data_IF_200863462450
#
_entry.id   IF_200863462450
#
_cell.length_a   1.000
_cell.length_b   1.000
_cell.length_c   1.000
_cell.angle_alpha   90.00
_cell.angle_beta   90.00
_cell.angle_gamma   90.00
#
_symmetry.space_group_name_H-M   'P 1'
#
loop_
_entity.id
_entity.type
_entity.pdbx_description
1 polymer ?
#
# COMPACT_ATOMS: atom_id res chain seq x y z
N UNK A 1 0.88 -2.50 0.11
CA UNK A 1 2.28 -3.26 -0.68
C UNK A 1 2.68 -3.45 -2.06
N UNK A 2 4.41 -3.07 -2.14
CA UNK A 2 4.78 -3.02 -3.56
C UNK A 2 5.83 -3.98 -3.74
N UNK A 3 5.47 -4.39 -5.17
CA UNK A 3 6.32 -6.06 -5.76
C UNK A 3 6.73 -5.78 -6.83
N UNK A 4 7.88 -6.31 -7.51
CA UNK A 4 9.08 -6.36 -8.63
C UNK A 4 8.48 -7.40 -9.63
N UNK A 5 8.17 -6.98 -10.92
CA UNK A 5 7.58 -8.11 -11.52
C UNK A 5 8.96 -7.49 -13.07
N UNK A 6 9.90 -8.17 -13.33
CA UNK A 6 10.86 -7.71 -13.88
C UNK A 6 11.59 -6.74 -13.54
N UNK A 7 11.67 -5.50 -14.59
CA UNK A 7 12.15 -4.19 -14.13
C UNK A 7 11.13 -3.45 -13.67
N UNK A 8 10.27 -3.73 -13.44
CA UNK A 8 8.85 -2.42 -13.00
C UNK A 8 8.46 -3.22 -11.54
N UNK A 9 7.77 -1.68 -10.93
CA UNK A 9 7.30 -2.35 -9.72
C UNK A 9 5.40 -2.48 -10.02
N UNK A 10 4.60 -3.01 -9.19
CA UNK A 10 3.42 -2.87 -9.17
C UNK A 10 3.01 -2.86 -7.45
N UNK A 11 1.98 -1.86 -7.37
CA UNK A 11 1.75 -1.46 -6.16
C UNK A 11 0.07 -1.97 -5.89
N UNK A 12 0.00 -2.31 -4.68
CA UNK A 12 -1.84 -3.61 -4.35
C UNK A 12 -1.62 -4.44 -5.84
N UNK A 13 -0.58 -5.67 -5.84
CA UNK A 13 -0.61 -7.01 -6.81
C UNK A 13 -1.70 -8.03 -6.47
N UNK A 14 -2.33 -8.25 -7.47
CA UNK A 14 -3.38 -9.19 -6.80
C UNK A 14 -2.38 -10.43 -7.08
N UNK A 15 -2.97 -11.59 -5.71
CA UNK A 15 -2.49 -13.09 -5.55
C UNK A 15 -1.63 -13.95 -7.21
N UNK A 16 -2.48 -13.26 -8.29
CA UNK A 16 -1.29 -14.49 -9.53
C UNK A 16 -0.42 -13.14 -9.91
N UNK A 17 -0.45 -11.70 -9.66
CA UNK A 17 0.91 -11.03 -9.34
C UNK A 17 2.30 -11.20 -8.25
N UNK A 18 1.66 -11.59 -7.38
CA UNK A 18 2.42 -11.72 -5.86
C UNK A 18 3.27 -13.01 -6.44
N UNK A 19 2.51 -14.43 -7.19
CA UNK A 19 3.01 -15.63 -7.55
C UNK A 19 3.86 -15.78 -8.58
N UNK A 20 4.09 -14.81 -9.36
CA UNK A 20 4.93 -14.27 -10.27
C UNK A 20 6.31 -13.44 -9.96
N UNK A 21 6.45 -12.99 -8.66
CA UNK A 21 7.57 -11.82 -8.23
C UNK A 21 8.41 -12.78 -6.87
N UNK A 22 9.26 -12.04 -7.14
CA UNK A 22 10.64 -12.81 -6.27
C UNK A 22 10.78 -12.51 -5.25
N UNK A 23 10.58 -10.77 -5.17
CA UNK A 23 10.24 -9.99 -3.90
C UNK A 23 9.38 -9.06 -3.95
N UNK A 24 9.30 -8.48 -2.20
CA UNK A 24 8.13 -7.33 -2.30
C UNK A 24 8.50 -6.47 -1.67
N UNK A 25 8.59 -5.08 -1.16
CA UNK A 25 8.45 -4.13 -0.42
C UNK A 25 7.55 -3.89 -0.03
N UNK A 26 7.14 -4.10 1.65
CA UNK A 26 5.85 -3.33 2.03
C UNK A 26 6.69 -2.02 2.72
N UNK A 27 5.56 -0.77 2.91
CA UNK A 27 5.81 0.46 3.29
C UNK A 27 4.75 0.67 3.91
N UNK A 28 5.23 1.37 5.49
CA UNK A 28 4.11 2.01 6.29
C UNK A 28 4.49 3.33 5.99
N UNK A 29 3.16 4.24 5.53
CA UNK A 29 3.79 5.42 5.65
C UNK A 29 1.96 6.03 6.45
N UNK A 30 3.10 7.31 6.92
CA UNK A 30 1.57 8.64 7.81
C UNK A 30 1.02 9.52 7.02
N UNK A 31 -0.16 9.62 7.27
CA UNK A 31 -0.97 10.57 6.71
C UNK A 31 -0.30 11.83 6.18
N UNK A 32 1.16 12.72 7.01
CA UNK A 32 2.48 13.57 6.69
C UNK A 32 3.39 12.83 5.78
N UNK A 33 3.05 11.90 5.52
CA UNK A 33 4.03 11.36 4.36
C UNK A 33 5.40 10.79 4.62
N UNK A 34 5.65 10.26 6.35
CA UNK A 34 6.48 9.71 6.90
C UNK A 34 6.57 8.36 7.01
N UNK A 35 7.97 7.87 6.48
CA UNK A 35 7.77 6.17 6.45
C UNK A 35 7.85 5.64 7.83
N UNK A 36 7.12 5.27 8.32
CA UNK A 36 7.10 4.57 9.50
C UNK A 36 7.11 3.35 9.75
N UNK A 37 8.12 2.46 8.62
CA UNK A 37 8.25 1.33 8.05
C UNK A 37 8.67 0.42 7.00
N UNK A 38 9.50 -0.25 6.89
CA UNK A 38 10.17 -0.75 6.05
C UNK A 38 9.83 -2.04 6.12
N UNK A 39 9.73 -3.66 4.92
CA UNK A 39 9.79 -4.77 5.30
C UNK A 39 9.72 -4.90 3.92
N UNK A 40 11.07 -6.36 3.59
CA UNK A 40 11.75 -6.70 2.16
C UNK A 40 11.04 -8.15 2.50
N UNK A 41 10.39 -8.89 1.76
CA UNK A 41 10.13 -9.99 1.52
C UNK A 41 10.44 -10.87 0.38
N UNK A 42 10.78 -12.40 0.50
CA UNK A 42 10.54 -13.04 -0.56
C UNK A 42 12.71 -13.20 -0.87
N UNK A 43 12.80 -13.93 -1.58
CA UNK A 43 14.17 -14.54 -1.47
C UNK A 43 14.69 -13.79 -2.76
N UNK A 44 13.84 -12.90 -3.59
CA UNK A 44 15.09 -12.08 -4.64
C UNK A 44 15.67 -10.91 -4.46
N UNK A 45 16.28 -10.89 -4.73
CA UNK A 45 17.37 -9.14 -4.90
C UNK A 45 16.76 -8.54 -5.75
N UNK A 46 16.32 -7.05 -4.66
CA UNK A 46 15.96 -5.94 -5.13
C UNK A 46 17.39 -4.64 -5.59
N UNK A 47 17.43 -4.28 -6.78
CA UNK A 47 18.30 -3.08 -6.41
C UNK A 47 17.99 -2.15 -5.90
N UNK A 48 19.09 -1.25 -5.02
CA UNK A 48 18.74 0.18 -4.65
C UNK A 48 17.70 1.25 -5.15
N UNK A 49 18.22 1.27 -6.48
CA UNK A 49 16.90 2.49 -7.29
C UNK A 49 15.95 1.74 -7.29
N UNK A 50 15.56 0.51 -7.69
CA UNK A 50 14.00 0.85 -7.28
C UNK A 50 13.41 0.63 -6.01
N UNK A 51 14.31 0.45 -5.16
CA UNK A 51 13.75 0.33 -3.80
C UNK A 51 13.51 1.84 -3.50
N UNK A 52 14.08 2.80 -4.27
CA UNK A 52 13.88 4.26 -3.77
C UNK A 52 12.62 4.37 -4.22
N UNK A 53 12.78 3.98 -6.02
CA UNK A 53 11.13 4.18 -6.69
C UNK A 53 9.89 3.71 -5.97
N UNK A 54 10.00 2.38 -5.30
CA UNK A 54 8.95 1.86 -5.18
C UNK A 54 8.71 2.74 -3.29
N UNK A 55 9.70 3.08 -2.72
CA UNK A 55 9.02 3.90 -1.57
C UNK A 55 8.12 4.71 -1.52
N UNK A 56 8.96 5.53 -2.87
CA UNK A 56 8.18 7.05 -3.27
C UNK A 56 6.67 6.38 -3.88
N UNK A 57 6.61 5.65 -4.84
CA UNK A 57 5.54 5.31 -4.92
C UNK A 57 4.39 5.13 -3.94
N UNK A 58 5.26 4.22 -3.21
CA UNK A 58 4.45 3.78 -1.75
C UNK A 58 4.11 4.80 -1.30
N UNK A 59 4.73 5.81 -0.76
CA UNK A 59 4.42 7.16 0.16
C UNK A 59 3.63 7.86 -0.75
N UNK A 60 3.54 8.25 -2.17
CA UNK A 60 2.28 8.82 -2.74
C UNK A 60 0.80 8.15 -2.48
N UNK A 61 1.33 6.68 -2.81
CA UNK A 61 -0.41 6.14 -3.09
C UNK A 61 -0.70 5.83 -1.60
N UNK A 62 0.30 5.74 -0.59
CA UNK A 62 0.30 5.82 0.95
C UNK A 62 -0.44 6.77 1.67
N UNK A 63 -0.02 8.11 1.38
CA UNK A 63 -0.75 9.60 1.45
C UNK A 63 -2.27 9.61 1.40
N UNK A 64 -2.42 9.23 -0.29
CA UNK A 64 -3.99 9.36 -1.03
C UNK A 64 -4.30 8.84 -0.20
N UNK A 65 -4.57 7.47 -0.06
CA UNK A 65 -5.14 6.07 0.40
C UNK A 65 -6.02 6.89 2.03
N UNK A 66 -4.37 7.31 2.68
CA UNK A 66 -5.00 8.55 3.90
C UNK A 66 -6.13 9.14 4.12
N UNK A 67 -5.84 10.22 2.75
CA UNK A 67 -6.79 11.11 2.90
C UNK A 67 -8.35 10.89 2.95
N UNK A 68 -8.28 9.96 1.54
CA UNK A 68 -9.81 9.56 1.08
C UNK A 68 -10.28 8.06 2.42
N UNK A 69 -9.84 7.36 2.67
CA UNK A 69 -10.29 6.59 4.18
C UNK A 69 -10.84 7.97 5.17
N UNK A 70 -9.83 9.03 5.84
CA UNK A 70 -10.77 10.10 6.85
C UNK A 70 -11.83 10.75 5.65
N UNK A 71 -11.19 11.21 4.49
CA UNK A 71 -13.20 11.82 3.85
C UNK A 71 -14.04 10.64 4.02
N UNK A 72 -14.26 9.33 3.92
CA UNK A 72 -14.76 8.33 3.86
C UNK A 72 -15.46 8.38 5.63
N UNK A 73 -14.62 8.11 5.93
CA UNK A 73 -15.28 7.85 7.79
C UNK A 73 -15.62 9.24 8.16
N UNK A 74 -15.66 10.01 7.91
CA UNK A 74 -16.26 11.19 7.97
C UNK A 74 -17.39 11.67 7.39
N UNK A 75 -17.65 11.29 6.25
CA UNK A 75 -18.91 11.01 5.79
C UNK A 75 -19.78 10.05 6.27
N UNK A 76 -19.19 9.08 7.13
CA UNK A 76 -19.86 7.97 7.60
C UNK A 76 -20.61 8.51 9.02
N UNK A 77 -19.89 9.09 9.54
CA UNK A 77 -19.96 9.49 10.88
C UNK A 77 -21.04 10.42 10.87
N UNK A 78 -21.10 11.22 10.03
CA UNK A 78 -22.19 12.56 9.66
C UNK A 78 -23.25 11.73 9.35
N UNK A 79 -23.14 10.79 8.62
CA UNK A 79 -24.28 9.78 7.99
C UNK A 79 -25.64 9.28 8.83
N UNK A 80 -26.52 9.40 8.62
CA UNK A 80 -28.14 8.71 9.65
C UNK A 80 -28.22 7.21 8.80
N UNK A 81 -27.29 6.73 8.21
CA UNK A 81 -27.28 5.60 7.25
C UNK A 81 -28.00 4.12 8.30
N UNK A 82 -28.31 3.60 7.88
CA UNK A 82 -28.05 2.23 8.99
C UNK A 82 -27.12 1.30 8.58
N UNK A 83 -26.64 1.20 10.08
CA UNK A 83 -25.41 0.17 10.13
C UNK A 83 -25.88 -1.07 9.39
N UNK A 84 -24.74 -1.57 8.57
CA UNK A 84 -25.27 -2.97 7.76
C UNK A 84 -23.90 -3.30 7.94
N UNK A 85 -23.74 -4.62 8.55
CA UNK A 85 -22.46 -5.11 9.09
C UNK A 85 -22.66 -6.96 9.17
N UNK A 86 -21.95 -7.46 9.22
CA UNK A 86 -22.14 -8.98 9.62
C UNK A 86 -22.54 -9.38 11.17
N UNK A 87 -22.29 -8.62 11.70
CA UNK A 87 -22.95 -8.80 13.31
C UNK A 87 -23.47 -7.74 13.47
N UNK A 88 -25.49 -7.69 13.17
CA UNK A 88 -26.41 -6.78 13.20
C UNK A 88 -26.24 -6.50 15.16
#
# INVERSE_FOLDING_TARGET
LSLQIGQRHVVDASWEEELCSLARLTVGVTRKGTIAGLNKEGSGSLDPESIYEMIESGKKVGMVLNSRLKEALQKEENSKREKIGFLG
#
